data_IF_664906038135
#
_entry.id   IF_664906038135
#
_cell.length_a   1.000
_cell.length_b   1.000
_cell.length_c   1.000
_cell.angle_alpha   90.00
_cell.angle_beta   90.00
_cell.angle_gamma   90.00
#
_symmetry.space_group_name_H-M   'P 1'
#
loop_
_entity.id
_entity.type
_entity.pdbx_description
1 polymer ?
#
# COMPACT_ATOMS: atom_id res chain seq x y z
N UNK A 1 60.34 42.16 -25.19
CA UNK A 1 59.14 41.60 -26.06
C UNK A 1 57.80 42.02 -25.57
N UNK A 2 57.00 42.84 -25.41
CA UNK A 2 55.67 43.34 -24.68
C UNK A 2 54.76 41.75 -25.01
N UNK A 3 54.57 41.29 -23.38
CA UNK A 3 53.35 40.37 -24.23
C UNK A 3 52.16 41.25 -23.68
N UNK A 4 51.41 41.52 -24.96
CA UNK A 4 49.88 42.42 -24.75
C UNK A 4 49.36 41.53 -23.69
N UNK A 5 48.15 41.70 -22.74
CA UNK A 5 47.29 41.09 -22.11
C UNK A 5 46.15 41.32 -22.53
N UNK A 6 45.45 39.85 -23.27
CA UNK A 6 44.34 39.99 -23.88
C UNK A 6 43.16 39.79 -22.77
N UNK A 7 42.42 41.08 -23.14
CA UNK A 7 41.07 41.12 -22.03
C UNK A 7 40.05 41.20 -22.87
N UNK A 8 39.03 40.35 -21.98
CA UNK A 8 37.52 40.22 -23.04
C UNK A 8 36.81 41.60 -23.17
N UNK A 9 36.39 41.50 -24.16
CA UNK A 9 35.30 42.86 -24.68
C UNK A 9 34.14 42.03 -24.12
N UNK A 10 33.30 43.52 -23.52
CA UNK A 10 32.40 43.74 -22.54
C UNK A 10 30.85 42.85 -23.60
N UNK A 11 30.93 42.89 -24.90
CA UNK A 11 29.56 42.44 -25.27
C UNK A 11 30.51 40.48 -25.71
N UNK A 12 31.83 40.26 -25.45
CA UNK A 12 31.52 38.66 -25.40
C UNK A 12 30.79 38.27 -23.92
N UNK A 13 31.52 39.30 -22.81
CA UNK A 13 30.84 39.04 -21.47
C UNK A 13 29.46 39.18 -21.40
N UNK A 14 28.75 39.96 -21.92
CA UNK A 14 26.75 40.05 -22.22
C UNK A 14 26.90 38.58 -23.01
N UNK A 15 27.24 38.48 -24.10
CA UNK A 15 27.01 36.89 -24.71
C UNK A 15 27.16 35.46 -23.95
N UNK A 16 28.31 35.67 -23.13
CA UNK A 16 28.26 34.25 -22.30
C UNK A 16 27.62 34.41 -21.21
N UNK A 17 27.30 35.18 -20.90
CA UNK A 17 25.98 35.69 -19.67
C UNK A 17 24.72 35.20 -19.81
N UNK A 18 24.26 35.49 -21.39
CA UNK A 18 23.12 34.99 -21.99
C UNK A 18 22.96 34.00 -22.24
N UNK A 19 24.36 32.62 -22.46
CA UNK A 19 24.02 31.74 -23.16
C UNK A 19 24.20 31.00 -21.84
N UNK A 20 24.91 31.13 -20.48
CA UNK A 20 25.07 30.76 -19.20
C UNK A 20 23.50 30.71 -18.51
N UNK A 21 22.65 31.65 -18.59
CA UNK A 21 21.31 31.67 -18.19
C UNK A 21 20.51 31.14 -18.89
N UNK A 22 20.51 30.65 -20.33
CA UNK A 22 19.57 29.80 -21.07
C UNK A 22 20.12 28.14 -20.77
N UNK A 23 21.37 28.02 -20.49
CA UNK A 23 21.68 26.49 -20.33
C UNK A 23 21.31 26.53 -18.69
N UNK A 24 21.30 27.27 -17.79
CA UNK A 24 20.55 26.84 -16.77
C UNK A 24 19.11 26.97 -16.32
N UNK A 25 18.74 27.20 -17.25
CA UNK A 25 17.28 27.58 -17.43
C UNK A 25 16.69 25.97 -17.98
N UNK A 26 17.48 25.26 -19.16
CA UNK A 26 17.11 23.77 -19.93
C UNK A 26 17.39 22.94 -18.36
N UNK A 27 18.79 23.14 -18.09
CA UNK A 27 19.07 22.28 -17.12
C UNK A 27 18.26 22.40 -15.82
N UNK A 28 17.61 23.47 -15.23
CA UNK A 28 16.81 23.15 -14.44
C UNK A 28 15.42 22.26 -14.79
N UNK A 29 15.02 22.69 -15.36
CA UNK A 29 13.72 21.95 -16.06
C UNK A 29 14.16 20.29 -16.50
N UNK A 30 15.06 19.53 -16.68
CA UNK A 30 15.35 18.73 -16.71
C UNK A 30 15.78 17.95 -15.13
N UNK A 31 16.37 19.25 -14.44
CA UNK A 31 16.38 18.45 -12.96
C UNK A 31 14.73 18.53 -11.84
N UNK A 32 14.15 19.45 -12.22
CA UNK A 32 12.75 19.34 -11.82
C UNK A 32 11.73 18.34 -12.19
N UNK A 33 12.29 17.63 -13.71
CA UNK A 33 10.97 16.66 -14.14
C UNK A 33 11.84 15.44 -13.77
N UNK A 34 13.21 15.37 -13.78
CA UNK A 34 13.91 13.86 -13.27
C UNK A 34 13.38 13.88 -11.97
N UNK A 35 13.58 14.64 -11.28
CA UNK A 35 13.49 14.76 -9.39
C UNK A 35 11.47 13.86 -9.26
N UNK A 36 10.61 14.79 -10.28
CA UNK A 36 9.68 13.89 -9.56
C UNK A 36 9.41 12.78 -10.72
N UNK A 37 9.91 12.16 -11.61
CA UNK A 37 9.98 10.97 -12.19
C UNK A 37 10.69 10.00 -11.63
N UNK A 38 11.20 10.24 -10.70
CA UNK A 38 12.22 9.39 -9.68
C UNK A 38 11.34 9.23 -8.41
N UNK A 39 10.66 10.35 -7.99
CA UNK A 39 9.52 10.49 -6.99
C UNK A 39 8.60 9.41 -7.13
N UNK A 40 8.00 10.02 -8.28
CA UNK A 40 6.66 9.02 -8.72
C UNK A 40 7.11 7.35 -8.88
N UNK A 41 8.07 6.95 -9.46
CA UNK A 41 8.76 5.48 -9.80
C UNK A 41 8.67 5.05 -8.16
N UNK A 42 9.85 5.77 -7.41
CA UNK A 42 10.02 4.71 -6.08
C UNK A 42 8.70 5.22 -4.96
N UNK A 43 7.70 5.85 -5.09
CA UNK A 43 6.63 6.11 -4.26
C UNK A 43 5.43 4.71 -5.20
N UNK A 44 5.38 4.89 -6.70
CA UNK A 44 4.61 3.69 -7.58
C UNK A 44 5.58 2.34 -6.73
N UNK A 45 6.76 2.24 -6.65
CA UNK A 45 7.31 0.79 -6.13
C UNK A 45 6.55 0.77 -4.67
N UNK A 46 7.16 1.43 -4.01
CA UNK A 46 6.64 0.96 -2.53
C UNK A 46 5.39 0.75 -2.65
N UNK A 47 3.83 1.13 -3.08
CA UNK A 47 2.59 0.96 -3.61
C UNK A 47 2.10 0.05 -3.98
N UNK A 48 3.36 -0.76 -4.92
CA UNK A 48 3.39 -2.52 -5.79
C UNK A 48 3.74 -3.27 -5.20
N UNK A 49 4.72 -3.27 -3.83
CA UNK A 49 4.92 -3.97 -2.86
C UNK A 49 3.93 -4.49 -1.92
N UNK A 50 3.72 -2.59 -1.24
CA UNK A 50 2.65 -2.96 -0.14
C UNK A 50 1.29 -3.79 -0.85
N UNK A 51 0.56 -3.89 -1.92
CA UNK A 51 0.13 -3.59 -2.78
C UNK A 51 -0.13 -5.73 -2.86
N UNK A 52 1.19 -6.01 -3.03
CA UNK A 52 1.38 -7.42 -3.31
C UNK A 52 1.60 -8.24 -1.93
N UNK A 53 1.80 -7.63 -0.85
CA UNK A 53 2.14 -7.39 0.48
C UNK A 53 0.34 -8.09 0.48
N UNK A 54 -0.62 -7.43 0.42
CA UNK A 54 -1.88 -7.45 1.28
C UNK A 54 -2.35 -8.50 0.55
N UNK A 55 -2.29 -8.66 -0.85
CA UNK A 55 -3.25 -9.77 -2.02
C UNK A 55 -2.44 -11.11 -1.19
N UNK A 56 -0.97 -11.23 -0.99
CA UNK A 56 -0.51 -12.58 -0.86
C UNK A 56 -1.25 -12.79 0.86
N UNK A 57 -1.45 -12.23 1.46
CA UNK A 57 -1.39 -12.32 2.81
C UNK A 57 -2.87 -12.80 2.74
N UNK A 58 -3.86 -11.70 2.92
CA UNK A 58 -5.47 -11.93 2.73
C UNK A 58 -5.77 -13.21 1.45
N UNK A 59 -5.05 -13.81 0.74
CA UNK A 59 -5.42 -14.62 -0.64
C UNK A 59 -4.74 -15.79 0.28
N UNK A 60 -4.03 -16.14 1.36
CA UNK A 60 -3.24 -17.39 1.68
C UNK A 60 -4.58 -17.56 3.13
N UNK A 61 -4.75 -16.20 3.73
CA UNK A 61 -6.02 -16.37 4.59
C UNK A 61 -7.06 -17.26 3.97
N UNK A 62 -7.54 -16.43 3.28
CA UNK A 62 -8.94 -16.75 2.41
C UNK A 62 -9.15 -17.92 1.96
N UNK A 63 -8.02 -18.52 1.07
CA UNK A 63 -7.88 -19.85 0.60
C UNK A 63 -7.87 -20.92 1.86
N UNK A 64 -7.23 -20.95 3.48
CA UNK A 64 -7.82 -21.68 3.88
C UNK A 64 -8.84 -21.45 4.74
N UNK A 65 -9.75 -20.58 4.32
CA UNK A 65 -11.06 -19.90 5.22
C UNK A 65 -11.95 -21.30 5.16
N UNK A 66 -12.97 -21.24 5.58
CA UNK A 66 -14.06 -21.87 5.99
C UNK A 66 -15.06 -21.00 5.45
N UNK A 67 -15.01 -20.14 6.85
CA UNK A 67 -16.54 -18.79 6.34
C UNK A 67 -15.81 -17.18 6.86
N UNK A 68 -16.88 -16.53 6.61
CA UNK A 68 -16.08 -14.84 7.43
C UNK A 68 -17.11 -14.95 8.55
N UNK A 69 -16.65 -15.07 9.58
CA UNK A 69 -17.93 -14.42 10.76
C UNK A 69 -18.34 -13.55 11.12
N UNK A 70 -17.50 -12.08 10.86
CA UNK A 70 -18.29 -11.10 11.11
C UNK A 70 -17.26 -10.15 9.87
N UNK A 71 -18.22 -9.03 9.14
CA UNK A 71 -17.34 -7.78 9.37
C UNK A 71 -18.28 -6.33 9.54
N UNK A 72 -17.13 -5.93 9.80
CA UNK A 72 -17.88 -4.29 10.77
C UNK A 72 -17.24 -3.46 9.38
N UNK A 73 -18.57 -2.99 8.29
CA UNK A 73 -18.34 -1.92 7.46
C UNK A 73 -19.19 -0.76 7.80
N UNK A 74 -18.52 0.36 7.41
CA UNK A 74 -18.96 1.38 7.98
C UNK A 74 -18.42 2.52 6.66
N UNK A 75 -19.98 2.89 6.20
CA UNK A 75 -19.66 4.02 4.79
C UNK A 75 -19.54 3.08 3.24
N UNK A 76 -19.76 1.70 3.49
CA UNK A 76 -18.76 0.99 2.45
C UNK A 76 -17.58 0.58 2.33
N UNK A 77 -16.78 1.18 3.60
CA UNK A 77 -14.92 1.13 4.06
C UNK A 77 -15.36 -0.21 5.29
N UNK A 78 -14.45 -1.46 4.84
CA UNK A 78 -14.16 -2.27 6.05
C UNK A 78 -13.55 -1.60 7.28
N UNK A 79 -13.78 -1.48 8.16
CA UNK A 79 -13.19 -1.22 9.49
C UNK A 79 -12.60 -2.63 10.06
N UNK A 80 -13.37 -3.85 10.16
CA UNK A 80 -12.92 -4.82 11.10
C UNK A 80 -13.47 -6.18 10.21
N UNK A 81 -12.40 -6.91 9.75
CA UNK A 81 -13.06 -8.30 8.99
C UNK A 81 -12.48 -9.70 9.76
N UNK A 82 -13.26 -10.64 9.80
CA UNK A 82 -13.01 -11.97 10.96
C UNK A 82 -13.40 -13.09 9.92
N UNK A 83 -12.18 -13.45 9.51
CA UNK A 83 -12.23 -14.81 8.92
C UNK A 83 -12.07 -15.77 9.39
N UNK A 84 -12.60 -16.89 9.88
CA UNK A 84 -12.27 -18.30 10.21
C UNK A 84 -11.88 -19.03 9.45
N UNK A 85 -10.39 -19.66 9.64
CA UNK A 85 -9.40 -20.36 8.63
C UNK A 85 -9.04 -21.76 9.90
N UNK A 86 -9.13 -23.01 8.35
CA UNK A 86 -8.06 -23.92 9.12
C UNK A 86 -6.52 -23.97 9.14
N UNK A 87 -6.13 -24.26 9.72
CA UNK A 87 -5.13 -24.56 10.16
C UNK A 87 -4.25 -26.12 10.75
N UNK A 88 -3.00 -26.24 9.64
CA UNK A 88 -2.25 -27.50 10.45
C UNK A 88 -1.57 -27.62 11.83
N UNK A 89 -1.76 -27.99 12.82
CA UNK A 89 -1.31 -27.58 13.71
C UNK A 89 0.27 -29.15 14.06
N UNK A 90 0.86 -28.84 14.78
CA UNK A 90 2.53 -29.29 14.89
C UNK A 90 2.26 -31.02 15.45
N UNK A 91 1.02 -30.98 15.78
CA UNK A 91 0.57 -32.84 16.15
C UNK A 91 0.37 -33.72 14.39
N UNK A 92 -0.12 -32.57 13.70
CA UNK A 92 -0.33 -32.97 12.17
C UNK A 92 -2.15 -32.96 12.46
N UNK A 93 -2.83 -32.54 13.41
CA UNK A 93 -4.18 -31.80 13.79
C UNK A 93 -4.48 -30.45 13.22
N UNK A 94 -6.15 -30.45 12.59
CA UNK A 94 -6.05 -29.76 12.22
C UNK A 94 -7.38 -28.45 13.04
N UNK A 95 -6.27 -27.46 13.32
CA UNK A 95 -7.35 -26.54 14.18
C UNK A 95 -7.78 -25.43 13.89
N UNK A 96 -9.08 -24.72 14.70
CA UNK A 96 -9.41 -23.46 13.84
C UNK A 96 -8.84 -22.00 14.39
N UNK A 97 -8.44 -21.34 13.64
CA UNK A 97 -8.29 -20.07 13.77
C UNK A 97 -9.05 -18.75 12.96
N UNK A 98 -8.71 -17.80 13.58
CA UNK A 98 -9.26 -16.56 13.61
C UNK A 98 -8.40 -15.61 12.95
N UNK A 99 -8.93 -14.83 11.85
CA UNK A 99 -8.02 -13.98 11.57
C UNK A 99 -8.47 -12.86 11.34
N UNK A 100 -8.81 -11.85 12.25
CA UNK A 100 -8.97 -10.09 12.52
C UNK A 100 -8.12 -9.53 11.35
N UNK A 101 -8.72 -9.14 10.51
CA UNK A 101 -8.01 -7.76 9.86
C UNK A 101 -8.47 -6.50 9.85
N UNK A 102 -7.72 -5.98 10.36
CA UNK A 102 -8.38 -4.54 11.36
C UNK A 102 -7.49 -3.50 10.25
N UNK A 103 -8.30 -2.09 9.66
CA UNK A 103 -8.14 -1.19 9.52
C UNK A 103 -7.92 0.34 9.93
N UNK A 104 -6.88 0.69 10.73
CA UNK A 104 -6.87 1.85 12.29
C UNK A 104 -6.41 2.72 11.01
N UNK A 105 -6.65 3.82 11.71
CA UNK A 105 -6.17 5.38 11.33
C UNK A 105 -4.97 5.58 12.10
N UNK A 106 -3.88 5.89 11.15
CA UNK A 106 -2.37 6.10 11.23
C UNK A 106 -2.36 6.85 12.68
N UNK A 107 -1.69 6.49 13.97
CA UNK A 107 -1.92 7.46 15.10
C UNK A 107 -0.77 8.75 15.16
N UNK A 108 -0.49 8.49 14.39
CA UNK A 108 1.21 9.21 13.90
C UNK A 108 0.43 10.74 13.34
N UNK A 109 -0.16 11.49 13.65
CA UNK A 109 -0.47 12.92 13.07
C UNK A 109 0.81 13.42 12.10
N UNK A 110 0.37 13.50 11.10
CA UNK A 110 1.11 14.11 9.60
C UNK A 110 1.13 13.51 8.71
N UNK A 111 1.10 12.12 8.13
CA UNK A 111 1.47 11.33 7.07
C UNK A 111 -0.21 10.74 6.92
N UNK A 112 -0.86 11.13 5.43
CA UNK A 112 -2.44 10.91 5.02
C UNK A 112 -2.32 8.92 5.03
N UNK A 113 -2.69 8.43 5.72
CA UNK A 113 -2.92 6.97 5.33
C UNK A 113 -3.70 6.56 6.28
N UNK A 114 -4.21 5.25 6.41
CA UNK A 114 -4.90 4.21 7.00
C UNK A 114 -4.31 3.25 7.37
N UNK A 115 -4.07 2.15 8.30
CA UNK A 115 -2.87 1.19 8.01
C UNK A 115 -3.72 0.11 8.52
N UNK A 116 -3.34 -1.21 7.72
CA UNK A 116 -3.86 -2.73 7.88
C UNK A 116 -3.01 -3.81 8.82
N UNK A 117 -3.40 -3.90 9.74
CA UNK A 117 -3.05 -5.02 10.54
C UNK A 117 -4.00 -6.07 10.15
N UNK A 118 -3.08 -7.43 10.82
CA UNK A 118 -3.93 -8.79 10.61
C UNK A 118 -3.80 -9.48 12.06
N UNK A 119 -3.95 -10.03 12.53
CA UNK A 119 -4.07 -10.64 14.22
C UNK A 119 -4.77 -11.93 13.79
N UNK A 120 -3.77 -13.34 14.56
CA UNK A 120 -4.37 -14.73 14.28
C UNK A 120 -4.51 -14.97 15.69
N UNK A 121 -5.52 -15.28 16.28
CA UNK A 121 -5.91 -16.03 17.03
C UNK A 121 -7.05 -17.41 17.43
N UNK A 122 -6.69 -17.96 18.42
CA UNK A 122 -7.37 -19.65 18.77
C UNK A 122 -8.98 -19.10 18.85
N UNK A 123 -9.58 -18.28 19.40
CA UNK A 123 -10.83 -17.84 19.75
C UNK A 123 -10.96 -16.98 19.04
N UNK A 124 -12.27 -16.64 18.87
CA UNK A 124 -13.28 -15.81 17.99
C UNK A 124 -13.23 -14.64 18.75
N UNK A 125 -13.05 -14.33 19.68
CA UNK A 125 -13.41 -13.15 20.39
C UNK A 125 -12.08 -12.48 20.83
N UNK A 126 -10.68 -12.96 19.92
CA UNK A 126 -9.37 -12.53 20.04
C UNK A 126 -9.05 -12.68 21.22
N UNK A 127 -9.10 -12.85 22.15
CA UNK A 127 -8.86 -12.97 23.45
C UNK A 127 -7.07 -13.92 23.37
N UNK A 128 -7.16 -14.84 22.98
CA UNK A 128 -5.99 -15.97 22.86
C UNK A 128 -4.94 -15.30 21.54
N UNK A 129 -4.32 -14.82 21.39
CA UNK A 129 -3.85 -14.05 20.29
C UNK A 129 -2.43 -14.93 20.21
N UNK A 130 -2.30 -15.49 18.71
CA UNK A 130 -1.23 -16.84 18.66
C UNK A 130 -0.03 -15.70 17.58
N UNK A 131 -0.23 -14.79 16.50
CA UNK A 131 0.23 -13.77 15.91
C UNK A 131 -0.46 -12.87 15.95
N UNK A 132 0.89 -11.18 16.12
CA UNK A 132 0.33 -10.33 15.84
C UNK A 132 1.18 -9.20 14.63
N UNK A 133 0.40 -9.20 13.64
CA UNK A 133 0.91 -8.32 12.68
C UNK A 133 0.50 -7.07 12.57
N UNK A 134 0.80 -6.25 13.33
CA UNK A 134 1.00 -5.00 13.98
C UNK A 134 1.38 -4.19 12.01
N UNK A 135 1.07 -3.48 11.54
CA UNK A 135 0.81 -2.10 10.27
C UNK A 135 1.85 -2.93 8.92
N UNK A 136 0.84 -4.43 8.85
CA UNK A 136 1.46 -4.92 7.41
C UNK A 136 1.85 -3.93 6.34
N UNK A 137 0.60 -3.08 5.95
CA UNK A 137 1.27 -1.67 4.70
C UNK A 137 0.23 -0.87 5.66
N UNK A 138 0.71 0.58 5.73
CA UNK A 138 0.36 1.54 5.20
C UNK A 138 0.00 2.00 3.83
N UNK A 139 -0.26 3.53 4.14
CA UNK A 139 -1.19 4.34 3.34
C UNK A 139 -2.65 3.66 2.57
N UNK A 140 -3.36 2.62 3.39
CA UNK A 140 -4.63 2.63 2.89
C UNK A 140 -5.29 3.67 2.81
N UNK A 141 -5.71 4.07 1.44
CA UNK A 141 -6.71 4.76 1.23
C UNK A 141 -8.05 5.02 1.28
N UNK A 142 -8.83 3.78 0.96
CA UNK A 142 -9.87 2.67 0.86
C UNK A 142 -9.36 1.18 1.49
N UNK A 143 -10.23 0.28 2.04
CA UNK A 143 -10.13 -0.66 2.03
C UNK A 143 -12.45 -1.36 2.07
N UNK A 144 -12.47 -1.82 0.58
CA UNK A 144 -13.89 -2.64 0.24
C UNK A 144 -14.14 -4.04 -0.34
N UNK A 145 -15.10 -4.46 0.16
CA UNK A 145 -15.21 -5.85 -0.12
C UNK A 145 -16.53 -5.62 -0.76
N UNK A 146 -16.62 -6.64 -1.79
CA UNK A 146 -18.32 -7.28 -2.41
C UNK A 146 -18.13 -8.90 -2.29
N UNK A 147 -19.16 -8.98 -1.82
CA UNK A 147 -19.91 -10.32 -1.38
C UNK A 147 -21.41 -10.48 -2.07
N UNK A 148 -21.54 -12.41 -2.72
CA UNK A 148 -23.14 -12.22 -2.83
C UNK A 148 -23.81 -12.74 -1.93
N UNK A 149 -24.81 -11.98 -1.58
CA UNK A 149 -25.88 -12.20 -0.37
C UNK A 149 -25.51 -12.19 0.94
N UNK A 150 -25.57 -13.17 1.86
CA UNK A 150 -25.23 -12.79 3.22
C UNK A 150 -23.58 -12.99 3.43
N UNK A 151 -22.66 -11.79 4.08
CA UNK A 151 -21.24 -12.14 4.06
C UNK A 151 -20.98 -13.94 4.62
N UNK A 152 -21.55 -14.30 5.73
CA UNK A 152 -21.29 -15.32 6.45
C UNK A 152 -21.81 -16.26 5.89
N UNK A 153 -22.34 -16.33 4.56
CA UNK A 153 -22.73 -17.07 3.38
C UNK A 153 -22.03 -17.57 1.94
N UNK A 154 -21.02 -16.08 1.61
CA UNK A 154 -20.28 -15.87 0.67
C UNK A 154 -19.58 -17.17 0.66
N UNK A 155 -19.38 -17.81 -0.83
CA UNK A 155 -18.54 -18.49 -0.80
C UNK A 155 -16.88 -18.06 -1.70
N UNK A 156 -17.27 -16.56 -1.99
CA UNK A 156 -16.21 -15.80 -2.38
C UNK A 156 -16.23 -14.14 -2.01
N UNK A 157 -15.24 -13.93 -1.74
CA UNK A 157 -15.08 -12.50 -1.53
C UNK A 157 -14.27 -11.58 -2.60
N UNK A 158 -14.82 -10.45 -3.29
CA UNK A 158 -13.97 -9.87 -3.81
C UNK A 158 -13.35 -8.38 -2.96
N UNK A 159 -11.91 -8.27 -2.95
CA UNK A 159 -11.61 -7.42 -2.22
C UNK A 159 -10.71 -6.49 -3.10
N UNK A 160 -11.31 -4.71 -2.57
CA UNK A 160 -11.25 -3.95 -3.46
C UNK A 160 -10.22 -2.89 -2.65
N UNK A 161 -8.87 -2.81 -2.52
CA UNK A 161 -8.38 -2.02 -1.77
C UNK A 161 -7.24 -1.01 -2.78
N UNK A 162 -7.38 0.21 -1.97
CA UNK A 162 -6.42 1.19 -2.50
C UNK A 162 -5.51 1.84 -1.95
N UNK A 163 -4.12 2.08 -2.56
CA UNK A 163 -2.91 2.48 -1.40
C UNK A 163 -2.84 3.81 -2.10
N UNK A 164 -2.51 4.85 -1.24
CA UNK A 164 -2.20 6.00 -1.60
C UNK A 164 -0.84 6.86 -0.84
N UNK A 165 0.00 7.13 -1.52
CA UNK A 165 1.22 7.83 -1.33
C UNK A 165 1.20 9.40 -1.95
N UNK A 166 1.52 10.54 -0.90
CA UNK A 166 2.01 11.88 -0.98
C UNK A 166 3.27 12.14 -1.10
N UNK A 167 4.62 12.64 -1.88
CA UNK A 167 5.57 12.75 -1.35
C UNK A 167 6.36 13.94 -2.37
N UNK A 168 6.50 15.05 -2.00
CA UNK A 168 6.82 16.38 -2.63
C UNK A 168 5.83 16.29 -3.51
N UNK A 169 6.15 16.90 -4.52
CA UNK A 169 4.81 17.17 -6.52
C UNK A 169 4.34 15.63 -6.90
N UNK A 170 4.76 14.34 -5.95
CA UNK A 170 3.54 12.98 -6.56
C UNK A 170 2.77 13.01 -5.19
N UNK A 171 1.79 12.48 -6.27
CA UNK A 171 0.37 11.76 -5.33
C UNK A 171 0.01 10.46 -6.44
N UNK A 172 0.18 9.55 -5.93
CA UNK A 172 0.30 8.20 -6.20
C UNK A 172 -0.82 7.35 -5.80
N UNK A 173 -2.26 7.27 -6.56
CA UNK A 173 -3.01 5.72 -6.27
C UNK A 173 -2.74 4.86 -6.72
N UNK A 174 -2.80 3.72 -6.26
CA UNK A 174 -2.55 2.50 -6.67
C UNK A 174 -3.65 0.96 -6.14
N UNK A 175 -4.43 0.95 -6.92
CA UNK A 175 -5.71 0.27 -6.92
C UNK A 175 -5.17 -1.23 -6.88
N UNK A 176 -5.27 -2.08 -5.88
CA UNK A 176 -5.54 -3.73 -6.34
C UNK A 176 -7.04 -4.01 -6.36
N UNK A 177 -7.41 -4.84 -6.92
CA UNK A 177 -8.45 -5.79 -6.64
C UNK A 177 -8.45 -7.49 -7.27
N UNK A 178 -8.84 -8.00 -6.26
CA UNK A 178 -8.65 -9.61 -6.40
C UNK A 178 -9.83 -10.24 -5.69
N UNK A 179 -10.13 -11.19 -6.51
CA UNK A 179 -11.05 -11.93 -5.70
C UNK A 179 -10.91 -13.56 -4.80
N UNK A 180 -10.62 -13.90 -4.13
CA UNK A 180 -10.53 -15.19 -3.34
C UNK A 180 -11.78 -16.16 -2.92
N UNK A 181 -11.77 -17.48 -3.41
CA UNK A 181 -12.96 -18.41 -2.97
C UNK A 181 -12.01 -18.82 -1.74
N UNK A 182 -12.80 -19.49 -0.81
CA UNK A 182 -13.12 -19.81 0.66
C UNK A 182 -12.98 -21.66 0.16
N UNK A 183 -12.11 -22.26 -0.01
CA UNK A 183 -12.02 -23.57 -0.68
C UNK A 183 -12.63 -24.37 0.72
N UNK A 184 -12.27 -24.23 1.96
CA UNK A 184 -12.49 -24.99 2.81
C UNK A 184 -14.15 -25.25 3.65
N UNK A 185 -14.51 -24.10 2.59
CA UNK A 185 -16.32 -23.71 3.26
C UNK A 185 -16.84 -25.56 3.46
N UNK A 186 -17.80 -25.66 4.06
CA UNK A 186 -18.31 -26.95 4.10
C UNK A 186 -18.08 -28.25 4.16
N UNK A 187 -16.64 -28.16 4.50
CA UNK A 187 -15.88 -29.21 5.38
C UNK A 187 -15.87 -29.43 6.62
#
# INVERSE_FOLDING_TARGET
MNKRRTGFTLIEMIIVLALTVIILGIMGSIFTTGNKIFSDSDVKSTLQIGAQTVQEKISNIAMQANEVESADIVNGEVNNLIIKSYVEEDDGSVGERYWTITIKNSSNYKKDGKTLSIIESKDSDGSNIENDQEEIVKNIKSFTINYGGDISKANSIEFNIVLSKNQGASAVDYPINFVTEFRNRGL
#
